data_IF_403070152991
#
_entry.id   IF_403070152991
#
_cell.length_a   1.000
_cell.length_b   1.000
_cell.length_c   1.000
_cell.angle_alpha   90.00
_cell.angle_beta   90.00
_cell.angle_gamma   90.00
#
_symmetry.space_group_name_H-M   'P 1'
#
loop_
_entity.id
_entity.type
_entity.pdbx_description
1 polymer ?
#
# COMPACT_ATOMS: atom_id res chain seq x y z
N UNK A 1 11.00 20.02 3.72
CA UNK A 1 10.85 18.31 3.46
C UNK A 1 10.08 17.91 4.46
N UNK A 2 9.26 17.08 4.68
CA UNK A 2 8.66 16.55 5.81
C UNK A 2 8.26 14.65 5.51
N UNK A 3 8.19 14.09 6.72
CA UNK A 3 8.00 12.86 6.59
C UNK A 3 6.78 12.41 7.74
N UNK A 4 6.07 12.24 7.10
CA UNK A 4 4.82 11.70 8.56
C UNK A 4 4.48 10.48 8.99
N UNK A 5 4.63 10.01 10.00
CA UNK A 5 4.62 8.37 10.44
C UNK A 5 3.84 8.52 11.13
N UNK A 6 2.95 7.56 11.08
CA UNK A 6 1.58 6.72 11.93
C UNK A 6 1.27 5.43 12.19
N UNK A 7 0.30 5.07 12.58
CA UNK A 7 0.16 3.80 13.04
C UNK A 7 -1.49 3.81 12.01
N UNK A 8 -2.34 4.30 12.30
CA UNK A 8 -4.05 3.39 11.39
C UNK A 8 -3.41 4.51 10.06
N UNK A 9 -3.60 4.14 9.12
CA UNK A 9 -3.61 5.05 7.53
C UNK A 9 -4.76 5.73 7.25
N UNK A 10 -4.68 6.93 6.75
CA UNK A 10 -5.66 8.04 6.75
C UNK A 10 -7.16 7.80 6.01
N UNK A 11 -7.43 6.67 5.28
CA UNK A 11 -8.53 6.32 4.89
C UNK A 11 -9.09 5.21 5.30
N UNK A 12 -8.82 4.90 6.93
CA UNK A 12 -9.39 4.10 7.61
C UNK A 12 -10.05 4.85 8.70
N UNK A 13 -9.58 6.37 8.80
CA UNK A 13 -10.12 7.01 9.55
C UNK A 13 -11.60 7.60 9.40
N UNK A 14 -12.33 8.64 10.96
CA UNK A 14 -13.68 8.81 10.61
C UNK A 14 -13.40 9.89 9.71
N UNK A 15 -14.51 10.10 8.92
CA UNK A 15 -14.82 10.48 7.65
C UNK A 15 -14.14 12.10 7.94
N UNK A 16 -14.43 13.03 8.97
CA UNK A 16 -14.47 14.17 8.91
C UNK A 16 -12.75 14.43 9.37
N UNK A 17 -12.11 13.26 10.14
CA UNK A 17 -10.55 13.38 10.47
C UNK A 17 -10.07 13.13 8.90
N UNK A 18 -10.34 11.93 8.59
CA UNK A 18 -9.65 11.38 7.15
C UNK A 18 -9.81 13.07 5.72
N UNK A 19 -10.80 12.95 5.84
CA UNK A 19 -11.03 14.49 4.72
C UNK A 19 -10.46 15.71 5.24
N UNK A 20 -10.05 15.82 6.46
CA UNK A 20 -8.99 17.06 6.62
C UNK A 20 -7.30 16.80 6.51
N UNK A 21 -7.32 15.70 6.73
CA UNK A 21 -6.01 15.47 6.48
C UNK A 21 -5.65 14.96 4.98
N UNK A 22 -6.60 14.63 4.43
CA UNK A 22 -6.32 14.59 2.78
C UNK A 22 -6.03 15.92 2.44
N UNK A 23 -6.97 17.34 2.70
CA UNK A 23 -6.47 18.82 2.53
C UNK A 23 -5.68 19.06 2.88
N UNK A 24 -4.88 18.63 4.06
CA UNK A 24 -3.70 18.98 4.49
C UNK A 24 -2.22 18.85 3.53
N UNK A 25 -2.24 17.23 2.93
CA UNK A 25 -1.48 16.81 2.21
C UNK A 25 -1.80 17.60 0.94
N UNK A 26 -2.59 17.70 0.32
CA UNK A 26 -3.17 18.30 -0.54
C UNK A 26 -2.80 19.64 -0.72
N UNK A 27 -2.69 20.65 0.38
CA UNK A 27 -2.48 22.11 0.48
C UNK A 27 -0.91 22.02 0.64
N UNK A 28 0.21 21.11 0.85
CA UNK A 28 1.42 20.83 1.56
C UNK A 28 2.20 19.45 0.29
N UNK A 29 1.41 19.61 -0.54
CA UNK A 29 2.01 18.46 -1.30
C UNK A 29 3.70 18.37 -2.33
N UNK A 30 4.24 19.93 -1.74
CA UNK A 30 5.46 20.28 -2.29
C UNK A 30 6.59 20.10 -1.21
N UNK A 31 6.17 20.00 0.16
CA UNK A 31 6.60 19.97 1.23
C UNK A 31 6.38 18.64 1.50
N UNK A 32 5.58 17.51 1.91
CA UNK A 32 5.65 16.36 2.47
C UNK A 32 6.70 15.14 1.20
N UNK A 33 7.21 15.07 1.72
CA UNK A 33 8.29 14.13 0.65
C UNK A 33 8.22 12.33 0.72
N UNK A 34 7.78 12.01 1.89
CA UNK A 34 7.27 10.75 2.12
C UNK A 34 5.78 10.84 3.77
N UNK A 35 5.38 9.92 3.44
CA UNK A 35 3.98 9.01 4.41
C UNK A 35 4.12 7.60 4.90
N UNK A 36 4.33 7.05 6.08
CA UNK A 36 4.56 5.79 6.41
C UNK A 36 3.17 5.79 7.47
N UNK A 37 2.53 4.56 7.52
CA UNK A 37 1.99 4.13 8.09
C UNK A 37 2.19 2.64 8.53
N UNK A 38 0.77 1.83 9.46
CA UNK A 38 0.62 -0.05 9.21
C UNK A 38 -0.22 -0.22 9.64
N UNK A 39 -0.72 -0.85 11.04
CA UNK A 39 -1.97 -0.98 11.12
C UNK A 39 -2.75 -2.50 10.28
N UNK A 40 -2.98 -2.04 9.10
CA UNK A 40 -3.37 -3.16 8.52
C UNK A 40 -2.55 -4.68 8.27
N UNK A 41 -1.53 -4.73 8.81
CA UNK A 41 -0.81 -6.18 8.46
C UNK A 41 0.26 -6.22 7.04
N UNK A 42 -0.81 -6.22 6.53
CA UNK A 42 -1.07 -6.44 4.47
C UNK A 42 0.41 -5.71 4.35
N UNK A 43 0.93 -5.47 2.78
CA UNK A 43 1.88 -4.88 2.47
C UNK A 43 0.91 -3.90 1.32
N UNK A 44 0.82 -2.81 1.58
CA UNK A 44 -0.37 -2.07 0.36
C UNK A 44 0.40 0.18 0.55
N UNK A 45 -0.80 0.68 0.13
CA UNK A 45 -0.38 2.03 -0.18
C UNK A 45 -1.67 2.00 -0.21
N UNK A 46 -2.02 4.01 -0.44
CA UNK A 46 -2.83 4.36 -0.07
C UNK A 46 -2.41 5.98 -0.84
N UNK A 47 -2.67 6.13 -2.06
CA UNK A 47 -3.25 7.20 -3.26
C UNK A 47 -3.57 8.42 -2.26
N UNK A 48 -3.34 9.97 -2.60
CA UNK A 48 -3.59 10.68 -2.71
C UNK A 48 -3.88 11.73 -4.11
N UNK A 49 -5.19 12.14 -4.29
CA UNK A 49 -4.63 12.96 -5.47
C UNK A 49 -5.42 14.42 -5.33
N UNK A 50 -5.14 15.34 -6.05
CA UNK A 50 -5.62 16.38 -6.37
C UNK A 50 -7.41 16.91 -5.66
N UNK A 51 -7.53 17.88 -4.79
CA UNK A 51 -9.28 18.10 -4.55
C UNK A 51 -10.24 18.15 -5.73
N UNK A 52 -9.82 19.02 -6.71
CA UNK A 52 -10.45 19.76 -7.88
C UNK A 52 -10.82 18.83 -8.73
N UNK A 53 -10.14 17.64 -9.09
CA UNK A 53 -10.38 16.89 -10.23
C UNK A 53 -10.43 15.04 -9.65
N UNK A 54 -9.54 14.85 -8.59
CA UNK A 54 -8.80 13.58 -8.10
C UNK A 54 -8.84 12.73 -9.35
N UNK A 55 -7.93 13.52 -10.28
CA UNK A 55 -7.55 12.71 -11.45
C UNK A 55 -5.64 13.04 -10.96
N UNK A 56 -4.88 13.91 -10.61
CA UNK A 56 -3.43 13.87 -10.42
C UNK A 56 -2.98 13.33 -9.18
N UNK A 57 -2.38 12.39 -9.14
CA UNK A 57 -1.81 12.20 -8.11
C UNK A 57 -0.64 13.15 -7.37
N UNK A 58 -1.10 13.57 -6.14
CA UNK A 58 -0.30 14.18 -5.77
C UNK A 58 0.81 13.45 -4.21
N UNK A 59 0.17 12.61 -3.85
CA UNK A 59 1.06 12.01 -2.73
C UNK A 59 0.87 10.10 -2.30
N UNK A 60 1.36 9.80 -1.91
CA UNK A 60 1.39 8.01 -1.65
C UNK A 60 1.39 8.11 -0.20
N UNK A 61 1.05 7.11 0.90
CA UNK A 61 0.84 6.75 1.83
C UNK A 61 1.50 5.17 1.94
N UNK A 62 2.32 5.15 1.84
CA UNK A 62 3.21 3.70 2.54
C UNK A 62 2.83 2.88 3.49
N UNK A 63 2.00 1.95 3.32
CA UNK A 63 1.30 1.09 4.78
C UNK A 63 2.46 -0.21 4.59
N UNK A 64 2.97 -0.21 5.82
CA UNK A 64 4.20 -1.62 6.24
C UNK A 64 3.51 -2.70 6.21
N UNK A 65 3.77 -3.97 6.01
CA UNK A 65 3.28 -5.28 6.62
C UNK A 65 3.94 -5.34 8.39
N UNK A 66 3.22 -6.27 8.44
CA UNK A 66 2.93 -6.65 9.83
C UNK A 66 4.44 -7.39 10.23
N UNK A 67 5.22 -7.67 11.63
CA UNK A 67 5.96 -8.72 12.12
C UNK A 67 5.40 -9.78 12.22
N UNK A 68 4.28 -9.36 12.92
CA UNK A 68 3.03 -10.42 13.30
C UNK A 68 2.81 -11.28 12.27
N UNK A 69 1.75 -12.40 12.26
CA UNK A 69 1.41 -13.29 11.65
C UNK A 69 -0.14 -13.10 11.83
N UNK A 70 -0.47 -12.43 12.24
CA UNK A 70 -2.26 -11.59 12.49
C UNK A 70 -2.54 -11.28 11.32
N UNK A 71 -3.37 -11.81 10.64
CA UNK A 71 -4.07 -13.07 10.69
C UNK A 71 -3.56 -14.42 9.31
N UNK A 72 -2.49 -15.48 9.75
CA UNK A 72 -2.46 -16.20 8.55
C UNK A 72 -0.96 -15.35 7.18
N UNK A 73 -0.45 -15.02 7.95
CA UNK A 73 0.93 -14.11 7.15
C UNK A 73 1.89 -14.79 7.67
N UNK A 74 3.00 -14.37 6.73
CA UNK A 74 4.38 -14.95 6.94
C UNK A 74 4.97 -13.37 8.35
N UNK A 75 5.66 -13.53 9.03
CA UNK A 75 6.37 -12.45 9.93
C UNK A 75 6.93 -11.83 8.24
N UNK A 76 6.90 -10.01 8.72
CA UNK A 76 7.68 -9.59 7.36
C UNK A 76 7.82 -7.92 8.51
N UNK A 77 8.95 -7.23 7.36
CA UNK A 77 9.63 -6.13 7.92
C UNK A 77 10.12 -5.20 6.47
N UNK A 78 9.74 -3.86 6.68
CA UNK A 78 9.96 -3.64 5.60
C UNK A 78 11.48 -2.35 5.65
N UNK A 79 12.33 -2.25 4.38
CA UNK A 79 13.30 -1.15 4.29
C UNK A 79 13.27 -0.02 3.41
N UNK A 80 13.36 1.33 3.85
CA UNK A 80 12.54 2.28 2.49
C UNK A 80 14.59 2.70 2.04
N UNK A 81 14.57 2.65 1.03
CA UNK A 81 15.63 3.50 0.82
C UNK A 81 15.28 5.22 0.06
N UNK A 82 15.91 5.99 1.00
CA UNK A 82 15.65 7.37 0.37
C UNK A 82 16.18 8.31 0.14
N UNK A 83 16.03 9.16 -0.65
CA UNK A 83 16.90 10.44 -1.01
C UNK A 83 17.86 11.21 0.39
N UNK A 84 19.29 11.11 -0.27
CA UNK A 84 20.18 11.05 1.14
C UNK A 84 20.32 12.44 1.58
N UNK A 85 20.85 12.64 2.63
CA UNK A 85 21.37 13.67 2.99
C UNK A 85 22.10 15.20 2.54
N UNK A 86 21.28 16.10 1.62
CA UNK A 86 22.67 17.33 0.97
C UNK A 86 21.50 18.14 1.04
N UNK A 87 22.12 19.45 0.59
CA UNK A 87 21.56 20.74 0.22
C UNK A 87 20.80 20.51 -0.92
N UNK A 88 19.50 20.66 -1.21
CA UNK A 88 18.69 20.48 -2.14
C UNK A 88 17.79 19.14 -1.94
N UNK A 89 18.17 18.48 -1.77
CA UNK A 89 17.50 16.61 -1.18
C UNK A 89 15.93 16.52 -1.45
N UNK A 90 15.16 16.26 -2.16
CA UNK A 90 13.75 15.57 -2.03
C UNK A 90 13.49 15.03 -0.95
N UNK A 91 14.53 13.94 -0.48
CA UNK A 91 13.80 13.45 0.58
C UNK A 91 12.64 12.18 0.20
N UNK A 92 12.41 12.03 -0.95
CA UNK A 92 11.65 11.28 -1.38
C UNK A 92 12.30 9.96 -0.67
N UNK A 93 11.18 8.50 -1.34
CA UNK A 93 11.36 7.21 -0.95
C UNK A 93 12.19 7.13 -2.56
N UNK A 94 13.07 6.26 -2.76
CA UNK A 94 13.29 5.88 -3.79
C UNK A 94 12.96 4.72 -4.63
N UNK A 95 13.08 3.93 -3.71
CA UNK A 95 12.67 2.42 -3.91
C UNK A 95 12.47 1.60 -2.41
N UNK A 96 11.77 0.70 -1.71
CA UNK A 96 11.35 -0.03 -0.85
C UNK A 96 11.34 -1.36 -0.90
N UNK A 97 12.27 -2.07 -0.23
CA UNK A 97 12.61 -3.65 0.04
C UNK A 97 11.58 -4.39 0.94
N UNK A 98 11.08 -5.09 1.26
CA UNK A 98 10.20 -5.99 2.33
C UNK A 98 11.09 -7.36 1.95
N UNK A 99 10.88 -7.97 3.46
CA UNK A 99 12.03 -9.32 3.99
C UNK A 99 10.75 -9.99 4.92
N UNK A 100 10.82 -11.02 4.82
CA UNK A 100 9.40 -11.91 4.90
C UNK A 100 10.67 -12.94 6.06
N UNK A 101 10.15 -14.05 6.70
CA UNK A 101 10.67 -15.41 7.51
C UNK A 101 9.44 -16.16 7.16
N UNK A 102 10.20 -16.94 6.44
CA UNK A 102 9.36 -18.11 5.59
C UNK A 102 9.02 -19.18 6.99
N UNK A 103 7.94 -19.34 7.32
CA UNK A 103 7.08 -20.17 8.59
C UNK A 103 7.42 -21.04 8.15
N UNK A 104 7.17 -21.70 6.84
CA UNK A 104 7.23 -23.05 6.80
C UNK A 104 8.55 -23.53 6.78
N UNK A 105 9.38 -23.11 6.45
CA UNK A 105 10.50 -23.75 6.34
C UNK A 105 11.10 -23.01 7.66
N UNK A 106 11.26 -22.13 8.43
CA UNK A 106 11.43 -22.06 9.36
C UNK A 106 11.19 -22.78 10.91
N UNK A 107 10.04 -23.15 10.57
CA UNK A 107 9.49 -24.26 11.06
C UNK A 107 9.49 -25.62 11.40
N UNK A 108 10.07 -25.91 10.24
CA UNK A 108 10.54 -27.42 9.58
C UNK A 108 11.87 -27.86 9.80
N UNK A 109 12.94 -26.33 9.94
CA UNK A 109 14.19 -26.74 10.54
C UNK A 109 14.67 -27.28 11.86
N UNK A 110 15.57 -27.82 12.40
CA UNK A 110 16.03 -28.42 13.31
C UNK A 110 16.20 -27.45 14.35
N UNK A 111 15.46 -27.82 15.61
CA UNK A 111 16.11 -27.02 16.87
C UNK A 111 17.87 -26.21 16.76
N UNK A 112 17.76 -25.04 17.15
CA UNK A 112 18.51 -24.53 17.33
C UNK A 112 19.19 -24.02 15.76
N UNK A 113 18.66 -23.95 14.78
CA UNK A 113 18.50 -23.22 13.88
C UNK A 113 18.70 -21.70 13.80
N UNK A 114 19.27 -20.62 13.63
CA UNK A 114 18.51 -19.33 13.63
C UNK A 114 17.65 -19.16 12.13
N UNK A 115 16.69 -18.69 13.07
CA UNK A 115 15.48 -18.31 11.79
C UNK A 115 16.16 -17.24 10.06
N UNK A 116 16.05 -18.25 9.21
CA UNK A 116 16.12 -17.36 7.84
C UNK A 116 15.60 -16.05 7.13
N UNK A 117 15.75 -14.83 7.43
CA UNK A 117 14.90 -13.79 7.43
C UNK A 117 15.43 -13.95 5.96
N UNK A 118 14.70 -13.31 4.93
CA UNK A 118 14.87 -13.53 3.49
C UNK A 118 14.34 -12.27 3.02
N UNK A 119 14.74 -11.53 1.49
CA UNK A 119 14.44 -10.57 0.97
C UNK A 119 12.99 -10.97 0.08
N UNK A 120 11.83 -10.31 0.24
CA UNK A 120 10.38 -11.10 -0.75
C UNK A 120 10.74 -10.28 -2.03
N UNK A 121 10.94 -8.57 -2.27
CA UNK A 121 10.96 -7.91 -3.52
C UNK A 121 11.54 -6.83 -3.07
N UNK A 122 11.84 -6.39 -4.24
CA UNK A 122 12.18 -4.67 -4.01
C UNK A 122 10.98 -4.10 -5.17
N UNK A 123 10.13 -2.51 -4.94
CA UNK A 123 9.15 -2.77 -5.50
C UNK A 123 9.42 -1.60 -6.13
N UNK A 124 10.43 -1.35 -7.47
CA UNK A 124 10.92 -1.43 -8.63
C UNK A 124 11.23 -2.06 -9.26
N UNK A 125 11.92 -3.57 -8.85
CA UNK A 125 12.42 -4.65 -9.50
C UNK A 125 10.84 -5.47 -9.77
N UNK A 126 10.14 -5.87 -9.14
CA UNK A 126 8.95 -6.34 -8.51
C UNK A 126 7.82 -5.53 -9.86
N UNK A 127 7.39 -4.56 -9.58
CA UNK A 127 6.41 -3.48 -10.35
C UNK A 127 7.14 -3.07 -11.95
N UNK A 128 8.48 -3.26 -12.12
CA UNK A 128 8.95 -2.26 -13.19
C UNK A 128 8.60 -1.35 -13.27
N UNK A 129 8.87 -0.15 -11.98
CA UNK A 129 8.69 1.19 -11.16
C UNK A 129 9.85 2.21 -11.67
N UNK A 130 9.75 3.13 -12.52
CA UNK A 130 11.05 3.89 -12.95
C UNK A 130 11.35 4.43 -11.85
N UNK A 131 10.49 4.91 -11.15
CA UNK A 131 11.04 6.01 -10.05
C UNK A 131 9.75 5.48 -8.92
N UNK A 132 9.81 5.88 -7.69
CA UNK A 132 8.56 5.80 -6.58
C UNK A 132 7.49 6.75 -6.37
N UNK A 133 7.40 7.84 -7.35
CA UNK A 133 6.46 8.58 -7.01
C UNK A 133 5.10 8.80 -7.18
N UNK A 134 4.52 9.13 -6.60
CA UNK A 134 2.71 9.53 -6.91
C UNK A 134 2.34 8.49 -7.83
N UNK A 135 2.86 9.29 -9.27
CA UNK A 135 2.63 8.97 -10.75
C UNK A 135 2.83 7.58 -11.22
N UNK A 136 3.78 7.21 -10.45
CA UNK A 136 4.54 5.87 -11.46
C UNK A 136 3.42 4.64 -10.24
N UNK A 137 3.18 4.34 -8.73
CA UNK A 137 2.30 4.02 -8.02
C UNK A 137 0.64 4.06 -8.65
N UNK A 138 -0.08 5.09 -8.52
CA UNK A 138 -1.02 5.29 -10.33
C UNK A 138 -1.50 4.46 -11.53
N UNK A 139 -0.10 4.85 -12.25
CA UNK A 139 0.12 4.28 -13.32
C UNK A 139 0.33 2.06 -12.55
N UNK A 140 0.77 2.13 -11.78
CA UNK A 140 0.57 0.51 -11.17
C UNK A 140 -0.62 -0.01 -10.93
N UNK A 141 -1.53 1.06 -10.52
CA UNK A 141 -3.11 0.37 -10.26
C UNK A 141 -3.38 0.92 -11.62
N UNK A 142 -3.47 1.36 -12.24
CA UNK A 142 -3.77 1.41 -13.65
C UNK A 142 -3.40 -0.02 -14.60
N UNK A 143 -2.01 -0.05 -14.61
CA UNK A 143 -1.71 -1.60 -15.32
C UNK A 143 -2.37 -2.94 -14.38
N UNK A 144 -2.42 -2.87 -13.43
CA UNK A 144 -3.33 -3.97 -12.48
C UNK A 144 -4.42 -4.33 -13.14
N UNK A 145 -5.36 -3.59 -13.48
CA UNK A 145 -6.97 -3.28 -14.25
C UNK A 145 -6.22 -4.63 -15.02
N UNK A 146 -5.78 -4.38 -16.23
CA UNK A 146 -5.64 -5.12 -17.27
C UNK A 146 -4.65 -6.03 -17.27
N UNK A 147 -3.73 -6.48 -16.49
CA UNK A 147 -2.74 -7.16 -16.29
C UNK A 147 -3.33 -7.97 -14.95
N UNK A 148 -3.36 -9.34 -15.37
CA UNK A 148 -3.91 -9.75 -13.98
C UNK A 148 -2.63 -10.62 -13.63
N UNK A 149 -0.82 -11.11 -14.19
CA UNK A 149 -0.33 -11.30 -13.71
C UNK A 149 0.49 -10.47 -12.88
N UNK A 150 0.54 -9.02 -13.29
CA UNK A 150 0.86 -8.20 -12.66
C UNK A 150 0.04 -8.36 -11.07
N UNK A 151 -1.28 -8.41 -11.25
CA UNK A 151 -2.29 -8.15 -10.11
C UNK A 151 -1.96 -9.37 -9.13
N UNK A 152 -1.58 -10.50 -9.79
CA UNK A 152 -1.23 -11.64 -8.97
C UNK A 152 -0.20 -11.41 -7.90
N UNK A 153 0.98 -10.98 -8.84
CA UNK A 153 1.98 -10.65 -8.35
C UNK A 153 1.64 -9.77 -7.48
N UNK A 154 1.10 -8.58 -7.26
CA UNK A 154 0.79 -7.82 -5.88
C UNK A 154 0.26 -8.41 -5.13
N UNK A 155 -0.59 -9.38 -5.39
CA UNK A 155 -1.60 -9.96 -3.92
C UNK A 155 -0.71 -10.92 -3.29
N UNK A 156 0.34 -11.50 -4.03
CA UNK A 156 1.63 -12.04 -3.54
C UNK A 156 1.95 -11.49 -2.56
N UNK A 157 2.40 -10.34 -2.77
CA UNK A 157 2.88 -9.60 -2.06
C UNK A 157 2.18 -8.83 -0.59
N UNK A 158 1.27 -8.25 -1.22
CA UNK A 158 0.04 -8.06 -0.19
C UNK A 158 0.55 -8.71 1.23
N UNK A 159 0.11 -10.15 0.93
CA UNK A 159 0.51 -10.75 2.27
C UNK A 159 1.27 -11.78 2.36
N UNK A 160 2.53 -10.95 2.47
CA UNK A 160 4.00 -11.63 2.49
C UNK A 160 4.19 -12.61 1.72
N UNK A 161 3.87 -12.62 0.97
CA UNK A 161 4.66 -14.39 0.53
C UNK A 161 3.19 -15.16 0.50
N UNK A 162 2.32 -15.50 1.07
CA UNK A 162 1.35 -16.63 2.10
C UNK A 162 -0.37 -16.07 1.78
N UNK A 163 -0.33 -15.85 0.03
CA UNK A 163 -1.76 -15.53 -0.04
C UNK A 163 -2.97 -16.58 0.48
N UNK A 164 -4.74 -16.31 0.97
CA UNK A 164 -5.24 -17.09 1.07
C UNK A 164 -5.27 -18.26 -0.02
N UNK A 165 -5.90 -19.35 0.38
CA UNK A 165 -6.13 -20.11 -0.55
C UNK A 165 -7.19 -19.94 -1.33
N UNK A 166 -8.51 -19.48 -1.11
CA UNK A 166 -9.37 -18.52 -2.33
C UNK A 166 -8.77 -17.78 -2.83
N UNK A 167 -9.18 -17.68 -4.40
CA UNK A 167 -8.07 -16.73 -5.32
C UNK A 167 -8.81 -15.41 -4.92
N UNK A 168 -8.47 -14.37 -5.30
CA UNK A 168 -8.84 -13.37 -5.48
C UNK A 168 -9.21 -12.86 -6.99
N UNK A 169 -10.68 -13.36 -7.05
CA UNK A 169 -11.19 -12.73 -8.12
C UNK A 169 -11.67 -11.28 -8.68
N UNK A 170 -12.41 -10.36 -9.88
CA UNK A 170 -12.67 -9.74 -9.95
C UNK A 170 -13.22 -8.98 -9.03
N UNK A 171 -14.18 -9.30 -8.30
CA UNK A 171 -14.87 -8.60 -7.30
C UNK A 171 -13.44 -7.90 -6.07
N UNK A 172 -13.23 -8.75 -5.63
CA UNK A 172 -11.45 -8.59 -4.91
C UNK A 172 -10.74 -8.03 -5.56
N UNK A 173 -10.31 -8.32 -6.49
CA UNK A 173 -9.51 -7.01 -7.65
C UNK A 173 -10.00 -5.55 -7.49
N UNK A 174 -11.63 -5.53 -7.71
CA UNK A 174 -12.01 -4.25 -7.83
C UNK A 174 -12.06 -3.58 -6.76
N UNK A 175 -12.43 -4.01 -5.25
CA UNK A 175 -12.14 -3.63 -4.04
C UNK A 175 -10.75 -3.37 -3.70
N UNK A 176 -9.60 -4.20 -3.83
CA UNK A 176 -8.11 -4.18 -3.49
C UNK A 176 -7.81 -2.46 -4.55
N UNK A 177 -7.88 -2.46 -5.88
CA UNK A 177 -7.52 -1.63 -6.59
C UNK A 177 -8.70 -0.58 -5.83
N UNK A 178 -9.73 -0.03 -5.78
CA UNK A 178 -10.15 0.69 -5.20
C UNK A 178 -9.91 0.93 -3.46
N UNK A 179 -9.26 0.39 -2.98
CA UNK A 179 -8.58 0.93 -1.61
C UNK A 179 -7.00 1.42 -1.98
N UNK A 180 -6.37 0.78 -2.91
CA UNK A 180 -5.18 1.51 -3.17
C UNK A 180 -5.12 2.82 -3.35
N UNK A 181 -6.25 3.27 -4.56
CA UNK A 181 -7.12 4.32 -5.11
C UNK A 181 -7.17 5.45 -4.09
N UNK A 182 -7.46 5.03 -2.63
CA UNK A 182 -8.62 5.67 -1.57
C UNK A 182 -7.63 6.21 -0.41
N UNK A 183 -6.71 7.49 -0.77
CA UNK A 183 -6.41 8.06 0.77
C UNK A 183 -7.38 8.83 1.77
N UNK A 184 -8.66 9.17 1.23
CA UNK A 184 -9.80 9.22 2.15
C UNK A 184 -10.96 8.56 2.04
N UNK A 185 -11.41 8.42 3.60
CA UNK A 185 -12.40 7.50 3.80
C UNK A 185 -14.00 8.02 2.89
N UNK A 186 -14.32 6.85 3.01
CA UNK A 186 -15.70 7.02 2.22
C UNK A 186 -16.24 7.50 1.07
N UNK A 187 -15.09 7.66 0.25
CA UNK A 187 -14.85 8.54 -0.94
C UNK A 187 -15.06 7.77 -2.52
N UNK A 188 -16.59 7.20 -2.99
CA UNK A 188 -16.69 6.60 -4.24
C UNK A 188 -16.19 7.06 -5.41
N UNK A 189 -15.85 8.47 -5.84
CA UNK A 189 -15.67 9.62 -6.63
C UNK A 189 -14.08 8.88 -7.03
N UNK A 190 -12.97 8.36 -5.88
CA UNK A 190 -11.74 7.80 -6.12
C UNK A 190 -11.59 6.35 -7.14
N UNK A 191 -13.39 5.80 -7.07
CA UNK A 191 -13.00 4.07 -7.27
C UNK A 191 -13.58 4.54 -8.56
N UNK A 192 -14.55 5.57 -9.09
CA UNK A 192 -15.40 5.42 -10.27
C UNK A 192 -14.71 5.38 -11.85
N UNK A 193 -13.28 5.85 -11.61
CA UNK A 193 -11.95 5.62 -13.12
C UNK A 193 -11.77 3.81 -12.75
N UNK A 194 -12.12 3.12 -12.03
CA UNK A 194 -11.28 1.80 -12.08
C UNK A 194 -12.14 0.47 -12.70
N UNK A 195 -11.85 -0.07 -13.11
CA UNK A 195 -12.36 -1.44 -13.82
C UNK A 195 -11.53 -2.48 -13.25
N UNK A 196 -12.28 -3.80 -12.89
CA UNK A 196 -13.91 -3.79 -13.43
C UNK A 196 -14.52 -2.77 -12.10
N UNK A 197 -15.84 -2.53 -13.08
CA UNK A 197 -16.73 -1.27 -11.98
C UNK A 197 -17.23 -2.75 -11.03
N UNK A 198 -17.15 -1.64 -10.02
CA UNK A 198 -17.91 -2.27 -8.80
C UNK A 198 -19.12 -1.15 -7.90
N UNK A 199 -20.06 -1.60 -7.90
CA UNK A 199 -20.97 -0.49 -6.77
C UNK A 199 -20.64 0.06 -5.65
N UNK A 200 -19.92 1.02 -5.32
CA UNK A 200 -19.17 1.29 -3.98
C UNK A 200 -19.52 0.49 -2.62
N UNK A 201 -21.15 0.24 -1.98
CA UNK A 201 -21.59 -0.22 -1.21
C UNK A 201 -21.16 -1.88 -1.14
N UNK A 202 -20.49 -2.48 -2.19
CA UNK A 202 -20.11 -3.73 -2.45
C UNK A 202 -18.72 -3.48 -2.05
N UNK A 203 -17.59 -2.59 -2.39
CA UNK A 203 -16.41 -2.56 -1.97
C UNK A 203 -15.92 -2.30 -0.84
N UNK A 204 -17.06 -1.79 -0.41
CA UNK A 204 -17.09 -1.64 1.55
C UNK A 204 -17.18 -2.90 2.22
N UNK A 205 -18.38 -3.76 1.46
CA UNK A 205 -18.32 -4.91 2.31
C UNK A 205 -17.40 -6.08 1.97
N UNK A 206 -16.23 -5.72 0.78
CA UNK A 206 -15.64 -6.83 0.35
C UNK A 206 -14.12 -6.35 1.13
N UNK A 207 -13.71 -5.33 1.17
CA UNK A 207 -13.07 -4.21 2.04
C UNK A 207 -13.14 -3.36 3.01
N UNK A 208 -13.72 -4.27 4.21
CA UNK A 208 -13.99 -4.23 5.75
C UNK A 208 -13.10 -3.04 6.22
N UNK A 209 -12.90 -2.32 5.72
CA UNK A 209 -11.96 -1.34 6.44
C UNK A 209 -12.75 -0.82 8.03
N UNK A 210 -12.30 -1.87 9.01
CA UNK A 210 -12.40 -1.65 10.86
C UNK A 210 -12.03 -0.25 10.67
N UNK A 211 -13.13 1.02 10.99
CA UNK A 211 -12.98 1.98 11.16
C UNK A 211 -12.28 2.17 13.06
N UNK A 212 -10.88 2.60 12.88
CA UNK A 212 -9.89 2.54 13.85
C UNK A 212 -9.68 3.93 14.54
N UNK A 213 -9.81 4.86 14.27
CA UNK A 213 -10.01 6.50 14.50
C UNK A 213 -10.77 7.13 14.18
#
# INVERSE_FOLDING_TARGET
QVHIIGHIPPAHCLRSWSWNYYRIVNRFEGTIAAQFFGHTHLDEFELFYDEETLSRPVSVAFVAPSVTTYINLNPGYRVYEVAGSYPGSSHAVLDHETFILNLTEANAAPPGTPPPWQRLYSAREAYGLPTAFPADWDLLVRRMQDDEQLFQRFWFHLHKGHPPHEPCGSPCKAALLCALRTGRAADPALCQPLRPALPFPRIQELWHQQRLC
#
